data_IF_987545583358
#
_entry.id   IF_987545583358
#
_cell.length_a   1.000
_cell.length_b   1.000
_cell.length_c   1.000
_cell.angle_alpha   90.00
_cell.angle_beta   90.00
_cell.angle_gamma   90.00
#
_symmetry.space_group_name_H-M   'P 1'
#
loop_
_entity.id
_entity.type
_entity.pdbx_description
1 polymer ?
#
# COMPACT_ATOMS: atom_id res chain seq x y z
N UNK A 1 -6.84 -6.77 7.10
CA UNK A 1 -5.41 -6.72 8.03
C UNK A 1 -4.27 -6.30 7.48
N UNK A 2 -4.38 -4.91 7.99
CA UNK A 2 -2.66 -4.47 7.33
C UNK A 2 -1.52 -5.00 8.14
N UNK A 3 -0.48 -5.43 7.24
CA UNK A 3 0.53 -6.09 7.71
C UNK A 3 1.71 -5.04 8.15
N UNK A 4 1.77 -4.19 7.50
CA UNK A 4 2.89 -3.41 7.58
C UNK A 4 3.54 -3.14 6.42
N UNK A 5 4.86 -2.10 6.49
CA UNK A 5 5.75 -2.19 5.09
C UNK A 5 6.61 -2.72 4.40
N UNK A 6 6.62 -4.00 5.45
CA UNK A 6 7.38 -5.40 4.81
C UNK A 6 8.08 -6.14 5.58
N UNK A 7 8.49 -5.66 7.40
CA UNK A 7 9.28 -6.08 8.23
C UNK A 7 8.20 -6.13 9.26
N UNK A 8 8.37 -7.76 9.27
CA UNK A 8 7.11 -8.39 10.24
C UNK A 8 7.11 -7.92 11.72
N UNK A 9 8.12 -7.28 12.50
CA UNK A 9 7.85 -6.87 13.59
C UNK A 9 6.97 -5.96 13.39
N UNK A 10 6.88 -5.23 12.41
CA UNK A 10 5.78 -3.74 12.13
C UNK A 10 4.22 -4.33 12.14
N UNK A 11 3.85 -5.88 12.08
CA UNK A 11 2.77 -6.30 12.68
C UNK A 11 2.73 -5.75 13.97
N UNK A 12 0.78 -4.88 13.43
CA UNK A 12 0.27 -4.60 15.04
C UNK A 12 0.01 -5.82 16.10
N UNK A 13 0.21 -5.80 17.18
CA UNK A 13 -0.11 -6.84 18.27
C UNK A 13 -1.39 -7.66 18.07
N UNK A 14 -2.42 -6.86 17.48
CA UNK A 14 -3.96 -7.23 17.38
C UNK A 14 -3.81 -7.86 15.85
N UNK A 15 -2.95 -7.60 14.77
CA UNK A 15 -2.80 -8.37 13.86
C UNK A 15 -2.28 -9.80 13.94
N UNK A 16 -1.47 -9.50 14.60
CA UNK A 16 -0.62 -11.26 15.15
C UNK A 16 -1.59 -11.86 15.75
N UNK A 17 -2.38 -11.64 17.00
CA UNK A 17 -3.46 -12.04 17.33
C UNK A 17 -4.14 -12.74 16.36
N UNK A 18 -4.76 -12.27 15.69
CA UNK A 18 -5.56 -12.19 14.86
C UNK A 18 -5.39 -13.21 13.57
N UNK A 19 -4.27 -13.09 13.33
CA UNK A 19 -3.39 -14.56 12.34
C UNK A 19 -3.21 -15.53 13.24
N UNK A 20 -3.00 -15.99 14.48
CA UNK A 20 -3.49 -17.38 15.19
C UNK A 20 -4.49 -17.67 15.15
N UNK A 21 -5.57 -17.03 14.85
CA UNK A 21 -7.17 -17.38 14.80
C UNK A 21 -7.64 -18.04 13.73
N UNK A 22 -7.13 -17.40 12.38
CA UNK A 22 -7.59 -17.28 11.31
C UNK A 22 -7.59 -18.45 10.43
N UNK A 23 -8.50 -18.87 10.10
CA UNK A 23 -8.72 -20.19 9.39
C UNK A 23 -8.23 -20.58 7.91
N UNK A 24 -8.46 -19.35 7.45
CA UNK A 24 -8.22 -19.00 5.59
C UNK A 24 -7.47 -17.52 5.78
N UNK A 25 -6.35 -17.30 5.27
CA UNK A 25 -5.73 -16.56 3.97
C UNK A 25 -6.66 -16.36 2.80
N UNK A 26 -6.95 -15.09 2.80
CA UNK A 26 -7.71 -14.15 1.22
C UNK A 26 -6.18 -13.56 0.73
N UNK A 27 -5.40 -14.69 -0.26
CA UNK A 27 -4.56 -13.78 -0.51
C UNK A 27 -4.53 -13.22 -1.95
N UNK A 28 -4.88 -11.93 -2.10
CA UNK A 28 -5.07 -11.05 -3.47
C UNK A 28 -3.74 -11.34 -3.82
N UNK A 29 -3.80 -11.85 -5.62
CA UNK A 29 -3.12 -12.27 -6.62
C UNK A 29 -3.56 -11.83 -7.64
N UNK A 30 -2.32 -11.48 -8.60
CA UNK A 30 -2.28 -10.75 -9.84
C UNK A 30 -1.69 -11.93 -10.97
N UNK A 31 -2.38 -11.96 -12.39
CA UNK A 31 -2.07 -12.94 -13.23
C UNK A 31 -0.43 -12.60 -13.61
N UNK A 32 0.72 -11.70 -12.60
CA UNK A 32 1.90 -11.30 -13.12
C UNK A 32 2.59 -11.62 -12.24
N UNK A 33 2.05 -11.97 -10.62
CA UNK A 33 2.98 -12.33 -9.83
C UNK A 33 1.72 -13.47 -8.98
N UNK A 34 2.57 -14.91 -8.63
CA UNK A 34 2.02 -15.73 -7.81
C UNK A 34 2.35 -15.42 -6.18
N UNK A 35 3.24 -14.40 -6.13
CA UNK A 35 3.98 -13.84 -4.75
C UNK A 35 3.33 -12.99 -3.98
N UNK A 36 2.42 -12.64 -2.68
CA UNK A 36 1.80 -11.62 -2.21
C UNK A 36 3.25 -10.87 -1.17
N UNK A 37 3.44 -10.25 -1.57
CA UNK A 37 4.37 -9.54 -0.14
C UNK A 37 4.13 -9.29 1.19
N UNK A 38 2.48 -9.04 1.05
CA UNK A 38 1.64 -9.15 2.41
C UNK A 38 1.48 -10.18 2.92
N UNK A 39 1.65 -11.57 2.36
CA UNK A 39 1.92 -12.93 2.78
C UNK A 39 3.20 -13.36 3.27
N UNK A 40 4.31 -12.65 2.78
CA UNK A 40 5.43 -13.13 3.17
C UNK A 40 5.85 -12.30 4.16
N UNK A 41 5.21 -11.12 4.87
CA UNK A 41 5.51 -10.27 5.64
C UNK A 41 4.77 -10.77 7.07
N UNK A 42 3.24 -11.26 6.91
CA UNK A 42 2.65 -12.26 7.96
C UNK A 42 3.02 -13.46 8.27
N UNK A 43 3.86 -13.95 7.25
CA UNK A 43 4.18 -15.40 7.11
C UNK A 43 4.81 -16.02 8.39
N UNK A 44 6.12 -15.07 8.96
CA UNK A 44 6.09 -15.56 10.65
C UNK A 44 5.32 -16.30 11.85
N UNK A 45 4.00 -15.32 11.45
CA UNK A 45 3.18 -14.69 12.62
C UNK A 45 1.64 -16.00 11.86
N UNK A 46 1.73 -16.56 11.01
CA UNK A 46 1.32 -17.64 10.56
C UNK A 46 1.09 -19.05 11.27
N UNK A 47 0.19 -19.64 11.04
CA UNK A 47 -0.33 -20.75 11.93
C UNK A 47 0.04 -21.75 10.62
N UNK A 48 1.38 -23.21 10.77
CA UNK A 48 1.00 -23.97 9.77
C UNK A 48 -0.17 -24.68 8.86
N UNK A 49 -1.27 -24.81 9.86
CA UNK A 49 -2.07 -25.29 8.92
C UNK A 49 -2.94 -24.53 8.42
N UNK A 50 -2.80 -23.13 8.30
CA UNK A 50 -4.00 -22.01 7.75
C UNK A 50 -3.91 -22.45 6.30
N UNK A 51 -5.10 -22.40 5.72
CA UNK A 51 -5.63 -23.00 4.37
C UNK A 51 -5.50 -21.43 3.38
N UNK A 52 -4.87 -21.36 2.43
CA UNK A 52 -4.77 -20.22 1.45
C UNK A 52 -5.51 -19.99 0.09
N UNK A 53 -6.18 -18.89 0.37
CA UNK A 53 -7.33 -19.10 -0.56
C UNK A 53 -7.27 -17.84 -1.90
N UNK A 54 -6.99 -18.12 -2.56
CA UNK A 54 -6.35 -17.14 -3.70
C UNK A 54 -7.77 -16.50 -4.49
N UNK A 55 -7.28 -15.30 -4.74
CA UNK A 55 -8.70 -14.26 -5.17
C UNK A 55 -7.66 -13.81 -5.91
N UNK A 56 -8.81 -13.40 -7.40
CA UNK A 56 -8.23 -12.88 -8.71
C UNK A 56 -8.27 -11.65 -8.74
N UNK A 57 -7.06 -10.74 -8.53
CA UNK A 57 -7.25 -9.21 -9.24
C UNK A 57 -6.79 -8.58 -10.21
N UNK A 58 -7.09 -8.86 -11.22
CA UNK A 58 -6.73 -8.46 -12.83
C UNK A 58 -5.98 -6.74 -12.97
N UNK A 59 -4.64 -6.73 -13.56
CA UNK A 59 -4.21 -5.73 -13.84
C UNK A 59 -4.80 -5.46 -15.17
N UNK A 60 -5.89 -4.29 -15.07
CA UNK A 60 -6.15 -3.80 -16.23
C UNK A 60 -7.32 -2.59 -15.78
N UNK A 61 -7.73 -1.39 -16.87
CA UNK A 61 -8.35 -0.65 -16.88
C UNK A 61 -10.00 -0.98 -17.01
N UNK A 62 -10.05 -2.06 -17.91
CA UNK A 62 -11.59 -2.35 -18.14
C UNK A 62 -12.05 -2.93 -16.70
N UNK A 63 -13.16 -1.95 -16.61
CA UNK A 63 -14.30 -1.23 -15.83
C UNK A 63 -15.07 -2.85 -15.80
N UNK A 64 -15.83 -3.34 -16.78
CA UNK A 64 -16.02 -4.53 -16.62
C UNK A 64 -15.56 -5.78 -16.12
N UNK A 65 -14.52 -6.06 -16.95
CA UNK A 65 -13.57 -7.36 -16.25
C UNK A 65 -13.23 -6.78 -14.42
N UNK A 66 -12.68 -5.61 -13.79
CA UNK A 66 -12.39 -5.53 -13.11
C UNK A 66 -13.54 -5.77 -11.40
N UNK A 67 -14.98 -5.59 -12.93
CA UNK A 67 -16.30 -5.58 -11.64
C UNK A 67 -16.45 -7.17 -11.45
N UNK A 68 -16.59 -8.06 -12.27
CA UNK A 68 -16.54 -9.35 -12.50
C UNK A 68 -15.67 -9.80 -11.64
N UNK A 69 -14.20 -9.26 -11.68
CA UNK A 69 -13.32 -10.06 -10.69
C UNK A 69 -13.83 -9.47 -9.23
N UNK A 70 -14.50 -8.69 -8.70
CA UNK A 70 -14.53 -8.26 -7.43
C UNK A 70 -15.88 -8.84 -6.75
N UNK A 71 -16.71 -9.05 -7.82
CA UNK A 71 -17.69 -9.98 -7.60
C UNK A 71 -17.54 -11.52 -7.48
N UNK A 72 -16.98 -12.00 -8.39
CA UNK A 72 -15.84 -13.23 -7.92
C UNK A 72 -15.57 -13.76 -6.16
N UNK A 73 -14.46 -12.38 -6.23
CA UNK A 73 -13.49 -13.09 -5.08
C UNK A 73 -14.59 -12.41 -3.85
N UNK A 74 -15.68 -11.29 -3.89
CA UNK A 74 -16.88 -11.39 -2.48
C UNK A 74 -17.58 -12.65 -2.49
N UNK A 75 -18.14 -13.39 -4.15
CA UNK A 75 -18.77 -14.69 -3.49
C UNK A 75 -17.75 -15.71 -2.83
N UNK A 76 -16.20 -15.99 -3.67
CA UNK A 76 -15.49 -16.53 -2.33
C UNK A 76 -15.27 -16.57 -1.05
N UNK A 77 -15.14 -15.32 -0.44
CA UNK A 77 -14.93 -14.85 0.51
C UNK A 77 -16.91 -14.99 1.52
N UNK A 78 -17.51 -14.44 0.98
CA UNK A 78 -18.45 -14.53 1.21
C UNK A 78 -18.76 -16.18 1.74
N UNK A 79 -18.99 -16.61 0.99
CA UNK A 79 -19.02 -18.61 1.10
C UNK A 79 -18.16 -19.22 1.82
N UNK A 80 -17.00 -18.79 2.04
CA UNK A 80 -15.92 -19.06 3.40
C UNK A 80 -16.55 -18.93 5.00
N UNK A 81 -16.70 -17.34 4.78
CA UNK A 81 -17.52 -16.83 6.38
C UNK A 81 -18.97 -17.69 6.55
N UNK A 82 -20.07 -17.51 5.44
CA UNK A 82 -21.23 -18.43 5.91
C UNK A 82 -20.39 -19.98 5.87
N UNK A 83 -19.87 -20.45 5.59
CA UNK A 83 -18.86 -21.42 6.29
C UNK A 83 -18.22 -21.66 7.75
N UNK A 84 -18.51 -20.93 8.47
CA UNK A 84 -18.20 -20.42 9.76
C UNK A 84 -17.16 -20.37 10.13
N UNK A 85 -15.97 -20.63 8.42
CA UNK A 85 -14.42 -20.66 8.90
C UNK A 85 -14.55 -18.51 9.23
N UNK A 86 -13.28 -18.34 9.73
CA UNK A 86 -12.59 -16.83 9.86
C UNK A 86 -11.32 -16.96 8.85
N UNK A 87 -11.58 -15.55 8.12
CA UNK A 87 -10.90 -15.45 7.23
C UNK A 87 -9.64 -13.95 7.14
N UNK A 88 -9.02 -13.69 6.53
CA UNK A 88 -8.15 -12.54 6.84
C UNK A 88 -7.43 -11.95 5.31
N UNK A 89 -7.97 -11.40 4.81
CA UNK A 89 -7.46 -10.65 3.65
C UNK A 89 -6.06 -9.71 3.91
N UNK A 90 -5.35 -10.27 3.89
CA UNK A 90 -4.13 -9.32 3.94
C UNK A 90 -3.61 -8.48 3.03
N UNK A 91 -3.19 -7.39 3.60
CA UNK A 91 -2.93 -5.80 3.13
C UNK A 91 -1.77 -5.80 3.31
N UNK A 92 -0.68 -5.23 2.42
CA UNK A 92 0.86 -4.70 2.48
C UNK A 92 0.44 -3.32 2.87
N UNK A 93 1.34 -2.50 3.95
CA UNK A 93 0.60 -1.75 5.00
C UNK A 93 -0.64 -1.19 5.43
N UNK A 94 -1.61 -0.92 4.98
CA UNK A 94 -2.87 -0.46 6.06
C UNK A 94 -3.71 -0.90 4.54
N UNK A 95 -4.80 -1.29 5.49
CA UNK A 95 -6.52 -2.06 4.35
C UNK A 95 -6.94 -0.84 3.85
N UNK A 96 -7.12 0.62 4.00
CA UNK A 96 -7.81 1.33 4.24
C UNK A 96 -6.92 2.68 3.29
N UNK A 97 -5.59 2.45 3.19
CA UNK A 97 -4.72 3.37 2.14
C UNK A 97 -4.28 2.87 1.06
N UNK A 98 -5.04 3.25 -0.05
CA UNK A 98 -4.70 2.62 -1.29
C UNK A 98 -4.63 1.34 -1.39
N UNK A 99 -5.19 0.23 -1.46
CA UNK A 99 -4.97 -0.89 -0.81
C UNK A 99 -6.64 -1.50 -1.92
N UNK A 100 -6.20 -2.82 -2.51
CA UNK A 100 -7.29 -3.57 -3.08
C UNK A 100 -8.50 -3.93 -2.20
N UNK A 101 -8.30 -4.34 -0.77
CA UNK A 101 -9.42 -4.34 0.03
C UNK A 101 -10.16 -3.83 0.09
N UNK A 102 -10.36 -2.52 -0.06
CA UNK A 102 -11.72 -1.13 -0.17
C UNK A 102 -12.14 -1.76 -1.92
N UNK A 103 -11.99 -2.71 -2.27
CA UNK A 103 -12.96 -2.99 -3.49
C UNK A 103 -13.56 -4.00 -3.06
N UNK A 104 -12.83 -5.11 -2.94
CA UNK A 104 -13.61 -6.46 -2.26
C UNK A 104 -14.72 -6.01 -1.28
N UNK A 105 -14.68 -4.91 0.14
CA UNK A 105 -14.77 -4.73 0.86
C UNK A 105 -16.44 -4.45 0.54
N UNK A 106 -16.25 -3.19 -0.51
CA UNK A 106 -17.42 -2.86 -0.86
C UNK A 106 -18.50 -3.63 -1.90
N UNK A 107 -17.94 -4.70 -2.96
CA UNK A 107 -18.30 -5.64 -3.21
C UNK A 107 -19.18 -6.89 -2.06
N UNK A 108 -18.16 -7.12 -1.23
CA UNK A 108 -18.86 -7.72 -0.02
C UNK A 108 -20.26 -7.18 0.73
N UNK A 109 -20.13 -5.70 0.95
CA UNK A 109 -21.15 -5.68 1.50
C UNK A 109 -22.30 -5.24 0.65
N UNK A 110 -22.20 -5.53 -0.54
CA UNK A 110 -23.14 -5.01 -1.42
C UNK A 110 -24.16 -6.41 -2.15
N UNK A 111 -23.00 -7.69 -1.52
CA UNK A 111 -23.54 -9.15 -1.81
C UNK A 111 -23.85 -9.48 -0.41
N UNK A 112 -23.32 -8.78 0.81
CA UNK A 112 -24.18 -9.62 2.30
C UNK A 112 -23.92 -8.80 3.53
N UNK A 113 -24.15 -7.40 3.78
CA UNK A 113 -23.86 -6.33 4.63
C UNK A 113 -23.92 -6.92 6.21
N UNK A 114 -24.82 -8.34 5.81
CA UNK A 114 -25.00 -8.98 7.10
C UNK A 114 -23.14 -9.77 7.90
N UNK A 115 -22.37 -10.16 7.19
CA UNK A 115 -21.37 -10.44 7.32
C UNK A 115 -20.70 -9.69 8.77
N UNK A 116 -19.85 -10.00 9.80
CA UNK A 116 -18.99 -9.47 10.24
C UNK A 116 -17.98 -9.10 9.53
N UNK A 117 -17.39 -7.69 9.91
CA UNK A 117 -15.83 -7.53 8.71
C UNK A 117 -15.34 -7.08 9.68
N UNK A 118 -13.84 -7.05 10.55
CA UNK A 118 -13.45 -6.32 11.13
C UNK A 118 -11.83 -5.91 10.59
N UNK A 119 -11.84 -4.11 10.55
CA UNK A 119 -10.60 -3.49 9.90
C UNK A 119 -9.71 -3.86 11.22
N UNK A 120 -8.14 -4.42 10.39
CA UNK A 120 -7.22 -4.03 11.59
C UNK A 120 -6.45 -3.01 10.99
N UNK A 121 -6.27 -2.07 11.24
CA UNK A 121 -5.15 -0.98 10.95
C UNK A 121 -3.61 -1.97 10.54
N UNK A 122 -2.72 -1.15 9.79
CA UNK A 122 -1.24 -1.36 9.43
C UNK A 122 -0.57 0.01 9.41
N UNK A 123 0.97 0.18 10.00
CA UNK A 123 1.65 1.16 9.50
C UNK A 123 1.81 1.26 8.14
N UNK A 124 1.80 2.16 7.42
CA UNK A 124 1.48 2.71 6.23
C UNK A 124 3.05 2.63 5.36
N UNK A 125 3.29 2.68 4.23
CA UNK A 125 4.84 2.50 3.94
C UNK A 125 5.19 4.16 3.78
N UNK A 126 4.50 5.14 4.27
CA UNK A 126 5.21 6.32 4.56
C UNK A 126 5.16 6.78 5.65
N UNK A 127 4.92 6.06 6.88
CA UNK A 127 5.30 6.32 7.85
C UNK A 127 6.59 5.85 8.54
N UNK A 128 6.56 4.58 7.82
CA UNK A 128 7.71 3.61 8.15
C UNK A 128 8.77 4.21 7.21
N UNK A 129 9.12 5.13 5.99
CA UNK A 129 9.66 5.31 5.22
C UNK A 129 10.37 6.53 6.15
N UNK A 130 9.15 7.45 6.83
CA UNK A 130 9.43 8.77 7.48
C UNK A 130 10.23 8.41 9.03
N UNK A 131 9.87 7.37 9.57
CA UNK A 131 10.92 6.92 10.75
C UNK A 131 11.75 6.75 10.12
N UNK A 132 11.93 5.90 8.90
CA UNK A 132 13.89 6.04 8.60
C UNK A 132 14.89 6.65 8.25
N UNK A 133 13.85 7.98 7.92
CA UNK A 133 14.77 9.06 7.39
C UNK A 133 14.68 9.71 8.21
N UNK A 134 14.18 9.55 9.40
CA UNK A 134 14.00 10.31 10.51
C UNK A 134 13.08 11.86 10.27
N UNK A 135 12.20 11.99 9.01
CA UNK A 135 11.29 12.63 8.54
C UNK A 135 10.10 12.88 8.99
N UNK A 136 10.00 14.12 10.09
CA UNK A 136 8.67 14.59 10.67
C UNK A 136 7.94 15.12 9.42
N UNK A 137 6.67 14.29 9.36
CA UNK A 137 5.60 14.51 7.93
C UNK A 137 4.92 15.94 8.50
N UNK A 138 4.34 16.20 9.36
CA UNK A 138 3.59 17.20 9.43
C UNK A 138 4.10 17.85 10.93
N UNK A 139 4.10 19.12 11.23
CA UNK A 139 3.83 19.41 12.65
C UNK A 139 2.93 20.61 13.09
N UNK A 140 1.93 20.87 14.16
CA UNK A 140 1.42 22.37 14.00
C UNK A 140 0.10 22.01 13.08
N UNK A 141 0.51 23.29 13.13
CA UNK A 141 -0.74 23.63 11.47
C UNK A 141 -0.12 23.34 10.08
N UNK A 142 0.90 22.23 10.13
CA UNK A 142 1.07 22.11 8.93
C UNK A 142 0.74 21.35 8.04
N UNK A 143 0.28 21.38 6.57
CA UNK A 143 -0.80 20.32 5.71
C UNK A 143 0.30 19.44 5.54
N UNK A 144 -0.25 17.90 5.21
CA UNK A 144 0.35 16.97 4.90
C UNK A 144 -0.46 16.37 3.66
N UNK A 145 -0.39 16.07 2.82
CA UNK A 145 -1.08 15.29 1.01
C UNK A 145 0.23 14.40 0.93
N UNK A 146 -1.03 13.31 1.04
CA UNK A 146 -0.84 11.87 0.27
C UNK A 146 -1.65 11.60 -0.91
N UNK A 147 -0.49 11.46 -1.91
CA UNK A 147 -0.73 11.49 -3.28
C UNK A 147 -0.30 10.56 -3.86
N UNK A 148 -1.70 9.49 -4.68
CA UNK A 148 -1.14 8.35 -5.18
C UNK A 148 -0.52 8.14 -6.78
N UNK A 149 0.57 8.81 -6.49
CA UNK A 149 1.39 8.79 -8.22
C UNK A 149 1.28 10.15 -8.28
N UNK A 150 1.57 10.10 -10.01
CA UNK A 150 0.89 11.27 -10.63
C UNK A 150 -0.14 11.50 -11.43
N UNK A 151 -1.07 12.24 -11.42
CA UNK A 151 -2.03 12.13 -12.70
C UNK A 151 -1.57 12.76 -14.10
N UNK A 152 -1.10 14.04 -13.92
CA UNK A 152 -0.57 15.29 -14.84
C UNK A 152 0.81 16.31 -13.45
N UNK A 153 1.24 16.60 -14.53
CA UNK A 153 2.18 17.24 -14.03
C UNK A 153 2.08 18.68 -13.19
N UNK A 154 0.75 19.42 -13.60
CA UNK A 154 0.56 20.67 -13.41
C UNK A 154 -0.05 20.22 -12.01
N UNK A 155 -1.16 19.75 -11.72
CA UNK A 155 -1.97 19.15 -10.40
C UNK A 155 -0.71 18.83 -9.52
N UNK A 156 0.24 18.03 -9.70
CA UNK A 156 1.55 17.53 -8.92
C UNK A 156 2.00 18.59 -8.62
N UNK A 157 2.45 19.33 -9.35
CA UNK A 157 3.41 21.13 -8.97
C UNK A 157 1.96 21.72 -8.00
N UNK A 158 1.21 22.28 -7.86
CA UNK A 158 0.35 23.01 -7.81
C UNK A 158 -0.45 22.56 -6.42
N UNK A 159 -0.08 20.86 -6.29
CA UNK A 159 -0.07 20.12 -4.48
C UNK A 159 0.98 20.46 -3.72
N UNK A 160 1.85 20.48 -4.93
CA UNK A 160 3.17 20.81 -3.94
C UNK A 160 3.54 21.92 -3.79
N UNK A 161 3.18 22.86 -4.22
CA UNK A 161 2.93 24.56 -3.78
C UNK A 161 2.53 24.68 -2.34
N UNK A 162 1.24 24.14 -2.63
CA UNK A 162 0.32 24.26 -1.53
C UNK A 162 0.19 23.85 -0.63
N UNK A 163 1.00 22.11 -0.28
CA UNK A 163 1.19 21.16 0.86
C UNK A 163 2.11 22.55 2.02
N UNK A 164 2.48 22.07 3.16
CA UNK A 164 4.04 21.82 3.62
C UNK A 164 5.15 20.53 3.28
N UNK A 165 4.02 19.41 3.75
CA UNK A 165 4.69 18.00 3.25
C UNK A 165 3.83 17.42 2.19
N UNK A 166 4.74 16.71 1.24
CA UNK A 166 3.73 15.35 0.87
C UNK A 166 4.77 14.60 0.41
N UNK A 167 3.87 13.57 0.53
CA UNK A 167 4.27 11.51 0.14
C UNK A 167 3.97 11.53 -1.49
N UNK A 168 4.28 11.34 -1.95
CA UNK A 168 4.45 10.83 -3.79
C UNK A 168 4.09 9.13 -3.64
N UNK A 169 2.98 8.36 -3.03
CA UNK A 169 3.17 6.85 -3.63
C UNK A 169 3.79 6.53 -4.74
N UNK A 170 3.43 5.31 -5.41
CA UNK A 170 4.26 4.93 -6.61
C UNK A 170 4.63 6.04 -7.66
N UNK A 171 6.13 6.32 -7.11
CA UNK A 171 7.14 7.32 -7.76
C UNK A 171 7.28 6.70 -9.13
N UNK A 172 7.54 5.03 -8.81
CA UNK A 172 8.21 4.98 -10.40
C UNK A 172 7.18 5.12 -11.58
N UNK A 173 6.11 5.11 -11.55
CA UNK A 173 5.19 5.56 -12.79
C UNK A 173 4.87 6.62 -13.51
N UNK A 174 5.77 7.80 -13.48
CA UNK A 174 6.30 8.94 -13.74
C UNK A 174 7.44 9.55 -13.16
N UNK A 175 8.77 9.03 -12.71
CA UNK A 175 9.38 9.89 -11.98
C UNK A 175 10.47 10.98 -12.71
N UNK A 176 10.60 10.97 -13.69
CA UNK A 176 10.84 12.12 -14.35
C UNK A 176 9.81 13.36 -14.06
N UNK A 177 8.89 13.33 -14.11
CA UNK A 177 8.12 14.22 -14.22
C UNK A 177 7.71 14.34 -12.28
N UNK A 178 7.77 13.79 -11.96
CA UNK A 178 7.61 14.03 -10.68
C UNK A 178 8.36 15.00 -9.96
N UNK A 179 10.13 14.54 -10.60
CA UNK A 179 11.74 15.11 -10.12
C UNK A 179 11.40 16.75 -11.03
N UNK A 180 10.61 17.19 -12.42
CA UNK A 180 10.28 18.23 -12.60
C UNK A 180 9.05 18.39 -11.81
N UNK A 181 8.57 18.20 -11.34
CA UNK A 181 7.19 18.99 -10.37
C UNK A 181 8.07 19.31 -8.98
N UNK A 182 8.74 18.74 -8.64
CA UNK A 182 9.79 18.90 -7.05
C UNK A 182 10.65 19.94 -7.61
N UNK A 183 10.94 19.83 -8.72
CA UNK A 183 12.12 21.20 -9.23
C UNK A 183 11.75 22.58 -9.20
N UNK A 184 10.14 22.57 -10.09
CA UNK A 184 9.27 23.45 -10.56
C UNK A 184 8.81 24.20 -8.98
N UNK A 185 8.32 23.36 -8.06
CA UNK A 185 7.88 23.68 -6.71
C UNK A 185 9.40 24.06 -5.63
N UNK A 186 10.25 24.40 -5.95
CA UNK A 186 11.64 24.04 -5.08
C UNK A 186 12.04 22.95 -4.07
N UNK A 187 11.37 21.85 -4.18
CA UNK A 187 11.32 21.11 -3.07
C UNK A 187 12.67 19.93 -3.71
N UNK A 188 13.04 20.06 -5.11
CA UNK A 188 13.69 19.11 -5.10
C UNK A 188 15.25 18.52 -4.30
N UNK A 189 15.62 19.37 -3.96
CA UNK A 189 17.20 19.02 -3.39
C UNK A 189 16.56 18.86 -1.49
N UNK A 190 15.15 18.94 -1.19
CA UNK A 190 15.28 18.02 0.22
C UNK A 190 14.07 16.77 -0.40
N UNK A 191 13.76 16.70 -1.35
CA UNK A 191 13.27 15.25 -1.77
C UNK A 191 14.22 13.93 -1.33
N UNK A 192 13.21 13.52 -0.74
CA UNK A 192 14.00 11.86 -0.20
C UNK A 192 13.19 10.68 -1.32
N UNK A 193 13.85 10.08 -1.96
CA UNK A 193 12.91 8.31 -2.48
C UNK A 193 13.29 7.54 -1.35
N UNK A 194 12.81 6.47 -1.07
CA UNK A 194 12.12 5.18 -0.04
C UNK A 194 11.29 4.37 -0.73
N UNK A 195 12.36 3.29 -1.11
CA UNK A 195 12.44 1.90 -1.89
C UNK A 195 12.45 0.60 -1.59
N UNK A 196 11.30 -0.25 -0.90
CA UNK A 196 11.07 -1.47 -0.57
C UNK A 196 11.40 -0.68 1.27
N UNK A 197 11.19 -0.44 1.56
CA UNK A 197 11.01 -0.10 3.31
C UNK A 197 10.82 -1.00 3.65
N UNK A 198 11.74 -1.28 5.02
CA UNK A 198 11.16 -2.59 5.57
C UNK A 198 10.94 -3.78 5.05
N UNK A 199 12.34 -4.07 3.88
CA UNK A 199 12.44 -5.22 3.37
C UNK A 199 14.14 -5.30 3.14
N UNK A 200 14.10 -6.41 2.35
CA UNK A 200 15.96 -6.52 2.25
C UNK A 200 16.58 -5.82 0.90
N UNK A 201 15.39 -5.72 0.65
CA UNK A 201 16.01 -4.49 -0.93
C UNK A 201 16.09 -2.87 -0.56
N UNK A 202 15.49 -2.83 0.52
CA UNK A 202 15.79 -1.09 0.92
C UNK A 202 16.49 -0.74 0.83
N UNK A 203 16.01 0.48 -0.09
CA UNK A 203 16.82 1.73 -0.63
C UNK A 203 16.43 3.37 -0.28
N UNK A 204 17.09 3.97 0.58
CA UNK A 204 16.96 5.25 1.13
C UNK A 204 17.73 6.17 0.11
N UNK A 205 16.99 7.25 -0.65
CA UNK A 205 18.52 8.13 -1.22
C UNK A 205 17.63 9.52 -1.93
N UNK A 206 18.49 10.65 -1.39
CA UNK A 206 17.61 12.13 -2.32
C UNK A 206 17.68 11.52 -3.68
N UNK A 207 16.11 12.53 -3.69
CA UNK A 207 15.76 12.40 -5.28
C UNK A 207 16.69 12.89 -6.20
N UNK A 208 17.89 13.51 -6.14
CA UNK A 208 18.51 14.13 -6.94
C UNK A 208 19.39 13.24 -7.36
N UNK A 209 20.19 11.77 -6.14
CA UNK A 209 20.41 11.06 -6.59
C UNK A 209 20.10 9.85 -7.29
N UNK A 210 18.93 10.12 -7.13
CA UNK A 210 18.03 8.56 -8.19
C UNK A 210 17.93 9.07 -9.54
N UNK A 211 17.78 10.70 -9.35
CA UNK A 211 17.47 11.13 -11.19
C UNK A 211 18.17 11.31 -12.13
N UNK A 212 19.64 11.18 -11.19
CA UNK A 212 20.88 10.87 -11.77
C UNK A 212 21.73 9.82 -12.69
N UNK A 213 20.53 8.48 -11.85
CA UNK A 213 20.82 7.09 -12.30
C UNK A 213 19.76 6.68 -13.46
N UNK A 214 20.80 5.80 -14.60
CA UNK A 214 19.90 5.01 -15.22
C UNK A 214 18.54 4.54 -14.80
N UNK A 215 17.40 4.70 -15.77
CA UNK A 215 16.18 3.50 -15.35
C UNK A 215 14.88 4.05 -14.74
N UNK A 216 14.17 3.42 -13.74
CA UNK A 216 13.02 3.70 -13.66
C UNK A 216 12.79 3.58 -12.34
N UNK A 217 12.89 4.68 -10.84
CA UNK A 217 12.41 3.36 -9.52
C UNK A 217 11.94 1.98 -9.29
N UNK A 218 11.94 0.89 -8.28
CA UNK A 218 11.26 -0.07 -8.11
C UNK A 218 9.64 0.37 -8.06
N UNK A 219 8.76 -1.10 -8.31
CA UNK A 219 7.41 -0.79 -7.82
C UNK A 219 7.10 -0.19 -6.68
N UNK A 220 7.44 -0.54 -5.42
CA UNK A 220 7.84 -0.22 -4.03
C UNK A 220 8.44 1.16 -3.79
N UNK A 221 8.47 2.73 -4.77
CA UNK A 221 8.94 3.12 -4.31
C UNK A 221 8.03 4.50 -4.09
N UNK A 222 8.67 5.45 -3.20
CA UNK A 222 8.02 6.57 -2.57
C UNK A 222 8.74 7.92 -2.41
N UNK A 223 8.12 8.49 -2.41
CA UNK A 223 9.01 10.07 -2.45
C UNK A 223 8.19 10.83 -1.17
N UNK A 224 9.37 11.33 -0.47
CA UNK A 224 9.04 12.37 0.62
C UNK A 224 9.29 14.09 0.44
N UNK A 225 8.17 14.73 0.55
CA UNK A 225 8.96 16.20 0.43
C UNK A 225 8.18 16.91 1.18
N UNK A 226 9.45 17.79 1.80
CA UNK A 226 8.69 18.86 2.63
C UNK A 226 9.22 20.21 1.91
N UNK A 227 8.44 21.66 2.46
CA UNK A 227 8.83 22.88 2.21
C UNK A 227 10.23 22.96 3.26
N UNK A 228 10.99 23.68 2.50
CA UNK A 228 12.08 24.51 3.31
C UNK A 228 11.71 25.58 4.32
#
# INVERSE_FOLDING_TARGET
>A
MGVGPGAPDLLTLRAVEALRRVDVILAAASPRNDYSRALETARPHLRPDVRLQRLEFPMTHDRATLRAAWEKAAGITRDVLRGGENAAFLTIGDPLVYSTFGYLLKTLRQLDDSLPVEIIPGITSFQAAAARTRTILCESHETLCIIPGIRDEESLTRTLEQADSAVILKAYRNFPAIVSSLRRSGRLEGGLMASHVEQPEERLAPVTAVAAEEGTPPYMSLVLSRKK
#
